data_IF_639654636270
#
_entry.id   IF_639654636270
#
_cell.length_a   1.000
_cell.length_b   1.000
_cell.length_c   1.000
_cell.angle_alpha   90.00
_cell.angle_beta   90.00
_cell.angle_gamma   90.00
#
_symmetry.space_group_name_H-M   'P 1'
#
loop_
_entity.id
_entity.type
_entity.pdbx_description
1 polymer ?
#
# COMPACT_ATOMS: atom_id res chain seq x y z
N UNK A 1 8.98 -44.59 -6.69
CA UNK A 1 8.87 -43.27 -7.12
C UNK A 1 7.75 -42.97 -8.42
N UNK A 2 7.74 -41.80 -7.60
CA UNK A 2 6.92 -40.90 -8.22
C UNK A 2 6.23 -40.17 -7.25
N UNK A 3 6.77 -38.50 -7.68
CA UNK A 3 6.25 -37.21 -6.77
C UNK A 3 5.29 -37.07 -6.73
N UNK A 4 4.32 -37.05 -5.80
CA UNK A 4 2.85 -35.99 -6.50
C UNK A 4 2.58 -34.85 -5.48
N UNK A 5 2.47 -34.16 -6.62
CA UNK A 5 2.79 -32.51 -6.38
C UNK A 5 1.56 -32.47 -5.48
N UNK A 6 1.10 -31.57 -4.45
CA UNK A 6 -0.02 -31.47 -4.26
C UNK A 6 0.58 -30.02 -4.00
N UNK A 7 -0.54 -29.24 -5.31
CA UNK A 7 -0.30 -27.81 -5.90
C UNK A 7 -1.17 -26.74 -5.04
N UNK A 8 -0.96 -25.63 -5.12
CA UNK A 8 -1.66 -23.93 -4.44
C UNK A 8 -3.23 -24.05 -5.54
N UNK A 9 -3.55 -24.69 -5.91
CA UNK A 9 -5.04 -24.95 -6.53
C UNK A 9 -6.44 -23.85 -5.82
N UNK A 10 -6.13 -24.66 -4.65
CA UNK A 10 -7.38 -23.29 -3.54
C UNK A 10 -7.35 -22.61 -2.91
N UNK A 11 -6.22 -22.32 -2.69
CA UNK A 11 -5.66 -20.48 -2.88
C UNK A 11 -5.88 -19.94 -4.10
N UNK A 12 -5.72 -20.17 -5.04
CA UNK A 12 -5.62 -20.07 -6.57
C UNK A 12 -7.08 -19.18 -6.99
N UNK A 13 -7.42 -20.79 -6.58
CA UNK A 13 -9.23 -20.69 -7.13
C UNK A 13 -9.80 -19.79 -5.82
N UNK A 14 -9.54 -19.95 -4.60
CA UNK A 14 -10.20 -18.74 -3.95
C UNK A 14 -9.47 -16.74 -4.30
N UNK A 15 -8.30 -16.77 -4.87
CA UNK A 15 -7.94 -15.43 -5.12
C UNK A 15 -8.52 -15.37 -6.82
N UNK A 16 -8.75 -16.14 -7.65
CA UNK A 16 -10.03 -16.12 -8.96
C UNK A 16 -11.06 -15.84 -8.67
N UNK A 17 -11.71 -16.34 -7.45
CA UNK A 17 -12.94 -16.34 -7.00
C UNK A 17 -13.11 -14.53 -6.45
N UNK A 18 -12.14 -14.70 -5.95
CA UNK A 18 -12.26 -12.65 -5.32
C UNK A 18 -11.85 -11.66 -6.41
N UNK A 19 -11.23 -12.22 -7.44
CA UNK A 19 -10.65 -11.03 -7.97
C UNK A 19 -12.24 -11.08 -9.09
N UNK A 20 -13.00 -12.12 -9.32
CA UNK A 20 -14.01 -12.42 -10.10
C UNK A 20 -14.94 -11.52 -8.87
N UNK A 21 -15.27 -11.95 -7.43
CA UNK A 21 -15.96 -10.99 -7.27
C UNK A 21 -16.08 -9.43 -7.11
N UNK A 22 -14.61 -9.39 -7.10
CA UNK A 22 -13.89 -7.75 -7.60
C UNK A 22 -14.74 -6.95 -8.93
N UNK A 23 -14.63 -7.65 -9.86
CA UNK A 23 -14.95 -7.34 -11.69
C UNK A 23 -16.28 -7.42 -11.46
N UNK A 24 -17.38 -8.81 -10.33
CA UNK A 24 -18.61 -8.66 -10.58
C UNK A 24 -19.35 -7.41 -9.60
N UNK A 25 -18.64 -7.37 -8.51
CA UNK A 25 -19.15 -6.11 -7.71
C UNK A 25 -19.33 -4.41 -8.52
N UNK A 26 -18.04 -4.71 -9.74
CA UNK A 26 -17.99 -3.62 -10.12
C UNK A 26 -18.84 -3.57 -11.01
N UNK A 27 -19.62 -4.77 -12.20
CA UNK A 27 -20.63 -4.63 -12.82
C UNK A 27 -21.83 -4.47 -12.54
N UNK A 28 -21.98 -5.10 -10.85
CA UNK A 28 -23.53 -4.39 -10.24
C UNK A 28 -23.20 -3.07 -9.38
N UNK A 29 -22.26 -2.50 -9.46
CA UNK A 29 -22.65 -1.19 -9.17
C UNK A 29 -22.67 -0.01 -10.09
N UNK A 30 -22.17 -0.18 -10.99
CA UNK A 30 -22.87 0.66 -12.95
C UNK A 30 -23.96 0.68 -13.07
N UNK A 31 -24.93 -1.01 -12.90
CA UNK A 31 -25.69 -1.31 -12.88
C UNK A 31 -27.11 -0.09 -12.26
N UNK A 32 -26.29 0.52 -11.16
CA UNK A 32 -27.32 1.14 -10.05
C UNK A 32 -27.47 2.60 -10.47
N UNK A 33 -26.41 2.74 -11.18
CA UNK A 33 -26.24 4.35 -11.62
C UNK A 33 -27.13 5.04 -12.76
N UNK A 34 -27.34 4.04 -13.81
CA UNK A 34 -28.39 4.30 -14.64
C UNK A 34 -29.49 3.85 -15.11
N UNK A 35 -30.65 4.73 -14.08
CA UNK A 35 -32.10 3.78 -14.11
C UNK A 35 -32.98 3.46 -14.90
N UNK A 36 -33.77 2.76 -14.09
CA UNK A 36 -35.25 2.26 -14.82
C UNK A 36 -35.81 2.52 -13.51
N UNK A 37 -37.43 2.95 -13.60
CA UNK A 37 -38.00 3.53 -12.57
C UNK A 37 -38.78 1.92 -12.70
N UNK A 38 -39.65 1.90 -11.22
CA UNK A 38 -40.55 0.86 -10.26
C UNK A 38 -41.47 -0.35 -11.19
N UNK A 39 -40.78 -1.02 -10.48
CA UNK A 39 -42.76 -2.12 -11.07
C UNK A 39 -42.34 -4.10 -11.30
N UNK A 40 -42.94 -4.40 -10.30
CA UNK A 40 -43.30 -6.04 -9.86
C UNK A 40 -42.39 -7.10 -9.90
N UNK A 41 -42.78 -7.70 -8.66
CA UNK A 41 -42.34 -8.93 -7.86
C UNK A 41 -42.16 -10.00 -9.50
N UNK A 42 -40.59 -10.31 -9.18
CA UNK A 42 -40.50 -11.87 -10.02
C UNK A 42 -39.53 -12.33 -9.26
N UNK A 43 -40.35 -13.44 -8.41
CA UNK A 43 -39.86 -14.49 -7.62
C UNK A 43 -38.53 -15.03 -8.33
N UNK A 44 -37.35 -15.57 -8.50
CA UNK A 44 -37.04 -15.79 -9.21
C UNK A 44 -36.42 -17.34 -8.12
N UNK A 45 -37.46 -18.12 -8.49
CA UNK A 45 -36.92 -19.86 -8.43
C UNK A 45 -35.63 -20.46 -8.56
N UNK A 46 -34.50 -19.86 -8.10
CA UNK A 46 -33.46 -21.00 -8.02
C UNK A 46 -33.65 -22.06 -8.19
N UNK A 47 -33.78 -22.90 -9.62
CA UNK A 47 -33.60 -24.40 -9.74
C UNK A 47 -32.19 -25.08 -8.57
N UNK A 48 -33.14 -25.79 -7.72
CA UNK A 48 -32.69 -26.93 -6.65
C UNK A 48 -32.34 -27.80 -8.40
N UNK A 49 -30.83 -28.09 -8.31
CA UNK A 49 -30.07 -29.06 -9.03
C UNK A 49 -29.01 -29.56 -7.34
N UNK A 50 -29.72 -30.48 -6.93
CA UNK A 50 -28.78 -31.65 -6.09
C UNK A 50 -27.61 -31.83 -6.88
N UNK A 51 -26.57 -31.05 -6.73
CA UNK A 51 -24.99 -32.01 -6.39
C UNK A 51 -24.81 -31.24 -5.14
N UNK A 52 -24.00 -32.63 -4.12
CA UNK A 52 -23.04 -32.67 -3.35
C UNK A 52 -21.63 -31.76 -3.32
N UNK A 53 -21.81 -30.37 -3.07
CA UNK A 53 -20.55 -29.89 -3.42
C UNK A 53 -20.79 -28.65 -1.84
N UNK A 54 -19.76 -29.04 -0.83
CA UNK A 54 -19.56 -28.55 0.24
C UNK A 54 -19.73 -26.81 0.17
N UNK A 55 -20.82 -26.51 0.59
CA UNK A 55 -21.02 -25.15 0.55
C UNK A 55 -20.47 -24.61 1.66
N UNK A 56 -18.46 -24.08 1.45
CA UNK A 56 -17.89 -23.09 2.31
C UNK A 56 -18.26 -21.68 1.99
N UNK A 57 -18.72 -21.14 3.66
CA UNK A 57 -19.18 -19.93 3.55
C UNK A 57 -17.93 -19.04 3.21
N UNK A 58 -17.80 -17.08 3.26
CA UNK A 58 -16.89 -16.74 3.00
C UNK A 58 -16.22 -16.62 4.50
N UNK A 59 -17.11 -16.65 5.70
CA UNK A 59 -15.94 -17.10 6.77
C UNK A 59 -14.89 -18.32 6.67
N UNK A 60 -15.49 -18.96 6.13
CA UNK A 60 -15.26 -20.75 6.19
C UNK A 60 -13.67 -20.78 5.17
N UNK A 61 -13.82 -19.41 3.89
CA UNK A 61 -12.53 -19.23 3.12
C UNK A 61 -11.87 -18.20 3.70
N UNK A 62 -12.03 -17.75 4.99
CA UNK A 62 -10.87 -16.96 6.13
C UNK A 62 -10.21 -17.37 7.01
N UNK A 63 -10.33 -18.90 7.31
CA UNK A 63 -10.02 -19.48 8.26
C UNK A 63 -8.26 -19.95 7.03
N UNK A 64 -8.43 -20.05 5.58
CA UNK A 64 -7.51 -20.32 4.79
C UNK A 64 -6.54 -19.87 4.22
N UNK A 65 -6.53 -18.66 4.54
CA UNK A 65 -5.66 -17.13 3.77
C UNK A 65 -5.05 -16.82 4.87
N UNK A 66 -3.68 -17.41 5.36
CA UNK A 66 -2.77 -16.53 6.23
C UNK A 66 -2.68 -15.02 5.75
N UNK A 67 -3.14 -13.99 6.86
CA UNK A 67 -3.27 -12.95 7.02
C UNK A 67 -1.53 -12.33 6.71
N UNK A 68 -1.22 -11.91 5.77
CA UNK A 68 0.46 -11.84 5.13
C UNK A 68 0.56 -10.30 6.50
N UNK A 69 1.07 -10.68 7.80
CA UNK A 69 1.46 -9.70 8.73
C UNK A 69 1.01 -7.99 8.20
N UNK A 70 0.96 -7.72 10.11
CA UNK A 70 1.66 -7.52 10.97
C UNK A 70 0.63 -8.30 12.41
N UNK A 71 0.20 -9.23 12.15
CA UNK A 71 -0.47 -10.30 13.17
C UNK A 71 0.30 -10.26 14.56
N UNK A 72 1.20 -10.04 14.78
CA UNK A 72 2.00 -9.85 15.83
C UNK A 72 1.85 -8.57 16.82
N UNK A 73 1.85 -7.46 15.90
CA UNK A 73 1.45 -6.18 16.59
C UNK A 73 0.32 -5.61 17.25
N UNK A 74 -0.94 -6.35 16.18
CA UNK A 74 -2.53 -6.08 16.10
C UNK A 74 -3.01 -6.92 17.43
N UNK A 75 -3.92 -6.52 18.29
CA UNK A 75 -4.87 -7.60 18.85
C UNK A 75 -5.62 -8.28 18.08
N UNK A 76 -5.76 -9.30 18.45
CA UNK A 76 -7.01 -10.48 17.26
C UNK A 76 -8.58 -9.42 17.26
N UNK A 77 -8.65 -8.86 18.30
CA UNK A 77 -10.00 -7.95 17.92
C UNK A 77 -9.63 -6.43 16.95
N UNK A 78 -8.75 -6.19 17.35
CA UNK A 78 -8.37 -4.67 15.83
C UNK A 78 -8.15 -5.92 14.79
N UNK A 79 -7.90 -7.11 14.61
CA UNK A 79 -7.83 -7.57 13.20
C UNK A 79 -8.98 -8.09 12.84
N UNK A 80 -9.98 -8.89 13.85
CA UNK A 80 -11.20 -8.90 13.98
C UNK A 80 -12.57 -7.50 13.10
N UNK A 81 -12.37 -6.37 13.81
CA UNK A 81 -13.10 -5.66 13.46
C UNK A 81 -12.27 -5.26 11.79
N UNK A 82 -11.09 -5.29 11.63
CA UNK A 82 -10.77 -4.77 10.53
C UNK A 82 -11.24 -5.75 9.56
N UNK A 83 -11.49 -6.47 9.80
CA UNK A 83 -11.45 -8.28 8.73
C UNK A 83 -13.27 -7.82 8.59
N UNK A 84 -14.09 -7.98 9.99
CA UNK A 84 -15.69 -8.32 9.86
C UNK A 84 -16.41 -6.65 9.69
N UNK A 85 -15.75 -5.63 10.08
CA UNK A 85 -16.65 -4.48 10.17
C UNK A 85 -16.10 -3.22 9.16
N UNK A 86 -14.88 -3.43 8.82
CA UNK A 86 -14.47 -2.25 8.08
C UNK A 86 -15.07 -2.51 6.23
N UNK A 87 -15.51 -0.91 6.22
CA UNK A 87 -16.35 -1.17 4.79
C UNK A 87 -15.86 0.09 4.03
N UNK A 88 -15.65 -0.53 2.71
CA UNK A 88 -14.73 1.03 1.75
C UNK A 88 -16.36 0.99 1.09
N UNK A 89 -15.69 1.81 0.57
CA UNK A 89 -16.72 2.72 -0.59
C UNK A 89 -15.62 2.50 -1.97
N UNK A 90 -16.38 2.68 -3.14
CA UNK A 90 -15.94 3.11 -4.55
C UNK A 90 -15.02 3.94 -4.86
N UNK A 91 -15.17 5.04 -3.85
CA UNK A 91 -14.18 6.47 -4.23
C UNK A 91 -12.65 5.82 -2.70
N UNK A 92 -13.11 5.09 -1.86
CA UNK A 92 -11.50 4.50 -0.99
C UNK A 92 -10.10 4.45 -1.64
N UNK A 93 -9.02 4.56 -1.24
CA UNK A 93 -8.22 4.79 -1.55
C UNK A 93 -7.64 3.55 -0.83
N UNK A 94 -6.67 2.08 -1.15
CA UNK A 94 -6.10 1.93 -0.14
C UNK A 94 -4.49 2.17 -0.44
N UNK A 95 -3.74 2.50 -0.11
CA UNK A 95 -1.99 2.29 0.21
C UNK A 95 -1.91 1.04 0.66
N UNK A 96 -1.58 -0.29 -0.15
CA UNK A 96 -1.65 -1.43 0.31
C UNK A 96 -0.33 -1.82 -0.52
N UNK A 97 0.98 -1.83 0.51
CA UNK A 97 2.14 -1.93 0.20
C UNK A 97 2.79 -3.92 1.01
N UNK A 98 3.66 -4.17 0.50
CA UNK A 98 4.64 -4.54 1.15
C UNK A 98 5.29 -3.87 2.25
N UNK A 99 6.06 -4.06 3.28
CA UNK A 99 6.49 -3.09 4.24
C UNK A 99 7.72 -2.84 3.24
N UNK A 100 8.09 -1.36 3.91
CA UNK A 100 9.44 -1.33 3.64
C UNK A 100 9.61 -1.06 1.93
N UNK A 101 8.27 -0.84 0.92
CA UNK A 101 8.51 -0.16 -0.34
C UNK A 101 7.91 0.88 -0.20
N UNK A 102 7.97 1.92 0.60
CA UNK A 102 7.50 3.40 0.58
C UNK A 102 6.29 3.82 0.87
N UNK A 103 5.43 2.96 1.80
CA UNK A 103 4.31 3.25 2.33
C UNK A 103 4.47 4.83 2.96
N UNK A 104 4.95 5.37 3.53
CA UNK A 104 4.48 6.41 4.83
C UNK A 104 4.74 7.70 3.29
N UNK A 105 5.95 7.33 2.24
CA UNK A 105 5.78 8.36 1.33
C UNK A 105 4.70 8.23 0.22
N UNK A 106 4.14 7.44 -0.03
CA UNK A 106 2.99 7.60 -0.90
C UNK A 106 1.52 7.49 0.26
N UNK A 107 1.48 7.32 1.70
CA UNK A 107 0.47 7.75 2.08
C UNK A 107 0.64 9.29 2.53
N UNK A 108 1.58 9.81 2.55
CA UNK A 108 2.03 11.37 2.74
C UNK A 108 1.63 12.24 1.74
N UNK A 109 1.97 11.21 0.17
CA UNK A 109 1.35 12.32 -0.84
C UNK A 109 -0.22 12.15 -0.92
N UNK A 110 -0.68 10.86 -0.47
CA UNK A 110 -2.19 11.50 -0.83
C UNK A 110 -2.73 12.23 0.27
N UNK A 111 -2.09 12.35 0.99
CA UNK A 111 -2.55 13.20 2.41
C UNK A 111 -2.32 14.64 1.98
N UNK A 112 -1.21 15.06 1.30
CA UNK A 112 -0.90 16.24 0.80
C UNK A 112 -1.58 16.59 -0.54
N UNK A 113 -1.95 16.18 -1.47
CA UNK A 113 -2.99 15.89 -2.35
C UNK A 113 -4.51 16.47 -1.91
N UNK A 114 -4.58 15.62 -1.18
CA UNK A 114 -6.31 15.79 -0.41
C UNK A 114 -6.43 17.19 0.15
N UNK A 115 -5.27 17.30 1.49
CA UNK A 115 -5.22 18.49 1.98
C UNK A 115 -5.14 20.11 1.06
N UNK A 116 -4.10 19.84 -0.49
CA UNK A 116 -3.58 21.12 -1.08
C UNK A 116 -4.31 21.68 -1.90
N UNK A 117 -4.64 20.24 -2.31
CA UNK A 117 -6.11 20.96 -3.33
C UNK A 117 -6.96 21.59 -2.64
N UNK A 118 -7.43 21.12 -2.09
CA UNK A 118 -8.76 22.27 -1.38
C UNK A 118 -8.26 24.08 -1.01
N UNK A 119 -6.73 24.13 -0.85
CA UNK A 119 -6.11 25.20 -0.66
C UNK A 119 -5.71 26.10 -1.93
N UNK A 120 -5.42 25.20 -3.51
CA UNK A 120 -5.22 25.53 -4.37
C UNK A 120 -6.40 25.92 -5.63
N UNK A 121 -7.53 25.80 -5.17
CA UNK A 121 -8.90 26.17 -6.09
C UNK A 121 -9.40 27.20 -5.74
N UNK A 122 -8.40 27.99 -5.62
CA UNK A 122 -9.13 29.89 -5.43
C UNK A 122 -7.77 30.75 -5.71
N UNK A 123 -7.22 30.41 -6.88
CA UNK A 123 -6.19 31.14 -7.94
C UNK A 123 -5.69 32.38 -7.16
N UNK A 124 -4.89 32.23 -6.36
CA UNK A 124 -3.89 33.08 -6.38
C UNK A 124 -2.18 32.72 -5.99
N UNK A 125 -1.43 33.21 -6.64
CA UNK A 125 -0.12 32.73 -6.67
C UNK A 125 0.33 33.38 -5.10
N UNK A 126 0.89 32.14 -4.29
CA UNK A 126 1.11 32.63 -2.80
C UNK A 126 2.60 32.80 -3.19
N UNK A 127 3.09 33.48 -2.11
CA UNK A 127 4.53 34.05 -2.33
C UNK A 127 5.27 32.67 -1.26
N UNK A 128 6.79 32.76 -1.55
CA UNK A 128 7.40 31.79 -0.39
C UNK A 128 6.99 31.90 0.96
N UNK A 129 6.55 32.97 1.43
CA UNK A 129 6.51 32.76 2.62
C UNK A 129 4.95 32.25 3.36
N UNK A 130 4.18 32.51 2.40
CA UNK A 130 2.71 31.90 2.34
C UNK A 130 2.38 30.58 2.27
N UNK A 131 3.90 29.43 1.25
CA UNK A 131 4.14 28.92 0.60
C UNK A 131 4.25 27.98 2.56
N UNK A 132 5.64 28.44 3.19
CA UNK A 132 5.98 27.66 4.35
C UNK A 132 4.87 28.29 5.76
N UNK A 133 4.38 29.08 5.42
CA UNK A 133 2.93 29.40 6.67
C UNK A 133 2.20 28.02 6.45
N UNK A 134 1.87 27.48 5.15
CA UNK A 134 0.69 27.00 5.03
C UNK A 134 1.09 25.36 5.22
N UNK A 135 2.60 25.05 4.85
CA UNK A 135 3.52 23.59 5.51
C UNK A 135 3.42 23.64 6.48
N UNK A 136 3.66 24.84 7.96
CA UNK A 136 3.43 24.56 8.66
C UNK A 136 2.64 24.30 9.50
N UNK A 137 1.13 24.89 9.07
CA UNK A 137 -0.66 24.42 9.32
C UNK A 137 -0.66 23.36 9.21
N UNK A 138 -0.32 22.45 8.03
CA UNK A 138 -0.53 21.45 7.70
C UNK A 138 0.00 19.83 8.73
N UNK A 139 1.55 20.58 9.09
CA UNK A 139 1.86 19.81 9.92
C UNK A 139 1.56 20.14 11.47
N UNK A 140 1.20 20.69 11.74
CA UNK A 140 0.55 21.34 13.04
C UNK A 140 -0.82 20.91 13.20
N UNK A 141 -1.23 19.91 12.16
CA UNK A 141 -3.03 20.13 12.24
C UNK A 141 -3.23 18.59 12.66
N UNK A 142 -2.32 17.51 13.01
CA UNK A 142 -2.48 16.64 13.24
C UNK A 142 -1.46 15.90 13.96
N UNK A 143 -1.91 14.67 15.05
CA UNK A 143 -0.85 14.04 15.88
C UNK A 143 0.36 13.14 14.75
N UNK A 144 -0.32 12.65 14.50
CA UNK A 144 0.48 11.44 13.38
C UNK A 144 -0.60 11.34 11.99
N UNK A 145 0.42 10.89 11.14
CA UNK A 145 -1.02 10.07 9.92
C UNK A 145 -1.69 9.37 9.94
N UNK A 146 -1.29 8.42 10.76
CA UNK A 146 -2.29 7.26 11.46
C UNK A 146 -4.00 7.70 11.34
N UNK A 147 -4.19 9.22 12.00
CA UNK A 147 -5.12 9.71 11.63
C UNK A 147 -5.82 10.29 10.60
N UNK A 148 -5.19 10.28 9.68
CA UNK A 148 -5.06 11.08 8.22
C UNK A 148 -5.34 10.37 7.47
N UNK A 149 -4.51 8.88 7.24
CA UNK A 149 -4.39 7.64 6.36
C UNK A 149 -4.56 6.53 7.07
N UNK A 150 -5.88 6.15 7.94
CA UNK A 150 -5.64 5.25 9.20
C UNK A 150 -5.68 3.86 8.57
N UNK A 151 -5.05 2.84 9.53
CA UNK A 151 -4.63 1.57 9.07
C UNK A 151 -5.46 0.50 9.77
N UNK A 152 -6.75 -0.03 9.30
CA UNK A 152 -7.66 -0.58 9.48
C UNK A 152 -7.56 -1.46 10.59
N UNK A 153 -6.23 -2.43 10.31
CA UNK A 153 -6.10 -3.30 11.20
C UNK A 153 -5.68 -3.06 12.83
N UNK A 154 -4.74 -1.58 13.31
CA UNK A 154 -4.29 -1.26 13.64
C UNK A 154 -5.17 -0.06 14.65
N UNK A 155 -6.44 0.15 14.03
CA UNK A 155 -7.22 1.31 13.98
C UNK A 155 -7.47 1.25 16.24
N UNK A 156 -8.13 0.02 16.20
CA UNK A 156 -8.81 -0.57 17.33
C UNK A 156 -8.23 -0.41 18.62
N UNK A 157 -6.72 -0.63 18.48
CA UNK A 157 -5.53 -0.83 19.25
C UNK A 157 -5.24 0.92 19.56
N UNK A 158 -5.32 0.94 18.80
CA UNK A 158 -4.93 3.12 19.31
C UNK A 158 -6.40 3.93 19.05
N UNK A 159 -7.78 3.26 19.27
CA UNK A 159 -8.50 4.33 19.40
C UNK A 159 -9.72 4.50 18.92
N UNK A 160 -9.01 4.43 17.58
CA UNK A 160 -9.73 4.99 16.36
C UNK A 160 -10.68 3.20 15.87
N UNK A 161 -11.61 4.57 14.93
CA UNK A 161 -12.83 4.01 13.79
C UNK A 161 -12.42 4.09 12.67
N UNK A 162 -12.29 3.44 11.96
CA UNK A 162 -12.07 3.79 10.61
C UNK A 162 -13.41 3.70 9.46
N UNK A 163 -14.46 3.40 10.23
CA UNK A 163 -15.90 3.46 9.44
C UNK A 163 -16.61 4.77 9.52
N UNK A 164 -16.10 4.98 10.83
CA UNK A 164 -17.05 6.36 11.62
C UNK A 164 -15.95 7.89 11.50
N UNK A 165 -14.71 7.68 11.77
CA UNK A 165 -14.14 8.56 11.84
C UNK A 165 -13.66 8.70 10.38
N UNK A 166 -14.27 10.47 9.72
CA UNK A 166 -13.47 10.90 8.73
C UNK A 166 -12.46 11.66 8.60
N UNK A 167 -11.24 11.46 8.47
CA UNK A 167 -10.17 12.73 8.63
C UNK A 167 -10.77 13.62 8.16
N UNK A 168 -10.03 14.97 8.39
CA UNK A 168 -10.18 16.19 8.99
C UNK A 168 -9.23 17.36 8.22
N UNK A 169 -9.04 18.26 8.14
CA UNK A 169 -8.33 19.17 7.90
C UNK A 169 -9.37 20.43 7.95
N UNK A 170 -8.58 21.43 8.96
CA UNK A 170 -9.41 22.76 9.36
C UNK A 170 -11.15 22.50 9.11
N UNK A 171 -11.62 21.39 10.08
CA UNK A 171 -12.61 20.88 10.03
C UNK A 171 -13.39 20.82 8.63
N UNK A 172 -13.14 20.53 7.68
CA UNK A 172 -13.65 19.53 6.15
C UNK A 172 -13.18 18.17 6.22
N UNK A 173 -14.17 17.47 5.71
CA UNK A 173 -13.73 16.07 5.55
C UNK A 173 -12.71 15.97 4.30
N UNK A 174 -11.68 14.82 4.57
CA UNK A 174 -10.63 14.68 3.03
C UNK A 174 -11.45 13.85 2.20
N UNK A 175 -11.32 14.19 1.07
CA UNK A 175 -11.83 13.30 0.23
C UNK A 175 -10.90 12.81 -0.90
N UNK A 176 -11.01 11.85 -1.15
CA UNK A 176 -11.23 10.46 -0.69
C UNK A 176 -10.89 9.88 -0.02
N UNK A 177 -11.21 8.97 0.81
CA UNK A 177 -10.64 8.50 2.14
C UNK A 177 -9.80 7.54 1.43
N UNK A 178 -8.54 7.91 2.92
CA UNK A 178 -7.44 7.15 2.15
C UNK A 178 -6.91 5.99 3.63
N UNK A 179 -6.26 4.88 3.52
CA UNK A 179 -6.27 3.99 4.32
C UNK A 179 -4.63 3.46 3.92
N UNK A 180 -3.96 3.16 5.11
CA UNK A 180 -3.07 2.45 4.89
C UNK A 180 -3.21 0.83 4.94
N UNK A 181 -2.49 -0.12 4.18
CA UNK A 181 -2.55 -1.53 5.03
C UNK A 181 -1.22 -2.23 4.37
N UNK A 182 -0.92 -3.44 4.83
CA UNK A 182 0.07 -4.31 4.68
C UNK A 182 -0.42 -5.29 4.32
N UNK A 183 -1.58 -6.14 3.97
CA UNK A 183 -2.74 -7.19 3.52
C UNK A 183 -2.27 -7.01 2.53
N UNK A 184 -2.21 -8.99 1.77
CA UNK A 184 -2.01 -8.80 0.61
C UNK A 184 -2.97 -8.79 -0.21
N UNK A 185 -3.42 -8.50 -1.69
CA UNK A 185 -4.26 -8.15 -2.24
C UNK A 185 -5.58 -9.33 -2.51
N UNK A 186 -4.94 -10.91 -2.10
CA UNK A 186 -5.64 -11.75 -1.97
C UNK A 186 -6.79 -11.50 -0.45
N UNK A 187 -6.09 -10.76 0.55
CA UNK A 187 -6.75 -10.72 2.14
C UNK A 187 -7.23 -9.27 2.25
N UNK A 188 -6.88 -8.38 1.11
CA UNK A 188 -7.44 -7.17 1.36
C UNK A 188 -9.03 -6.78 1.09
N UNK A 189 -9.91 -5.63 1.07
CA UNK A 189 -11.26 -5.07 1.35
C UNK A 189 -11.12 -5.09 -0.23
N UNK A 190 -12.08 -5.67 -0.55
CA UNK A 190 -12.58 -5.42 -2.11
C UNK A 190 -13.36 -4.38 -2.23
N UNK A 191 -13.47 -3.57 -3.79
CA UNK A 191 -14.70 -2.16 -4.04
C UNK A 191 -14.14 -1.04 -3.55
N UNK A 192 -13.01 -1.45 -3.91
CA UNK A 192 -12.34 0.70 -3.80
C UNK A 192 -11.12 0.51 -4.43
N UNK A 193 -10.33 1.44 -4.44
CA UNK A 193 -9.49 1.73 -5.47
C UNK A 193 -7.76 1.46 -4.62
N UNK A 194 -7.02 0.67 -5.00
CA UNK A 194 -5.71 0.51 -4.42
C UNK A 194 -4.08 1.22 -5.25
N UNK A 195 -3.38 1.81 -4.19
CA UNK A 195 -1.91 2.14 -4.68
C UNK A 195 -1.04 1.20 -3.80
N UNK A 196 -0.47 0.17 -5.04
CA UNK A 196 0.69 -0.79 -4.49
C UNK A 196 2.02 -0.41 -4.96
N UNK A 197 2.93 -0.45 -4.10
CA UNK A 197 4.63 -0.33 -4.51
C UNK A 197 5.48 -1.37 -5.07
N UNK A 198 6.03 -1.61 -5.80
CA UNK A 198 7.25 -2.22 -5.71
C UNK A 198 8.40 -1.59 -5.56
N UNK A 199 9.61 -2.46 -5.09
CA UNK A 199 10.93 -2.03 -5.08
C UNK A 199 12.03 -3.05 -5.07
N UNK A 200 13.20 -2.36 -5.37
CA UNK A 200 14.22 -3.71 -5.22
C UNK A 200 14.01 -4.50 -4.09
N UNK A 201 14.60 -5.91 -4.54
CA UNK A 201 13.88 -6.96 -2.66
C UNK A 201 15.65 -6.92 -1.95
N UNK A 202 16.16 -6.43 -2.93
CA UNK A 202 17.75 -6.31 -2.10
C UNK A 202 17.59 -5.02 -1.32
N UNK A 203 16.86 -3.77 -1.58
CA UNK A 203 17.16 -2.90 -0.95
C UNK A 203 15.90 -2.70 0.05
N UNK A 204 14.43 -3.73 -0.25
CA UNK A 204 13.52 -3.85 0.33
C UNK A 204 14.44 -4.49 1.52
N UNK A 205 15.41 -5.58 1.62
CA UNK A 205 16.27 -5.93 2.27
C UNK A 205 16.90 -5.37 3.70
N UNK A 206 17.49 -4.81 2.96
CA UNK A 206 18.54 -3.53 3.19
C UNK A 206 17.55 -2.47 4.48
N UNK A 207 16.34 -2.02 3.76
CA UNK A 207 15.61 -1.48 4.27
C UNK A 207 15.08 -1.61 5.61
N UNK A 208 14.40 -3.22 5.45
CA UNK A 208 13.82 -3.82 6.60
C UNK A 208 15.07 -3.94 7.61
N UNK A 209 16.13 -4.60 7.49
CA UNK A 209 17.39 -5.00 8.04
C UNK A 209 17.62 -3.52 8.85
N UNK A 210 17.65 -2.59 8.46
CA UNK A 210 17.69 -1.13 9.33
C UNK A 210 16.89 -0.72 10.02
N UNK A 211 15.18 -1.13 9.91
CA UNK A 211 14.28 -0.64 10.57
C UNK A 211 14.08 -1.69 11.73
N UNK A 212 14.83 -2.93 11.66
CA UNK A 212 14.98 -3.91 12.69
C UNK A 212 15.83 -3.25 13.86
N UNK A 213 16.97 -3.13 13.29
CA UNK A 213 18.38 -2.70 14.28
C UNK A 213 17.57 -1.23 15.34
N UNK A 214 17.07 -0.27 14.24
CA UNK A 214 16.50 1.07 14.88
C UNK A 214 15.47 0.68 16.07
N UNK A 215 14.32 -0.38 15.84
CA UNK A 215 13.79 -0.86 16.85
C UNK A 215 13.94 -2.12 18.10
N UNK A 216 15.93 -2.11 17.78
CA UNK A 216 16.29 -2.86 19.21
C UNK A 216 15.45 -4.39 18.97
N UNK A 217 15.17 -4.89 17.99
CA UNK A 217 14.44 -6.01 17.92
C UNK A 217 15.26 -7.19 18.37
N UNK A 218 14.94 -7.92 19.33
CA UNK A 218 16.11 -9.05 20.63
C UNK A 218 17.07 -9.98 19.57
N UNK A 219 16.08 -10.22 18.75
CA UNK A 219 17.07 -11.40 17.77
C UNK A 219 18.30 -10.79 16.37
N UNK A 220 17.92 -9.35 16.40
CA UNK A 220 18.73 -8.51 15.90
C UNK A 220 19.95 -7.87 16.43
N UNK A 221 19.51 -7.77 17.85
CA UNK A 221 20.43 -6.51 18.46
C UNK A 221 20.69 -7.15 19.77
N UNK A 222 21.44 -7.46 20.69
CA UNK A 222 21.88 -7.68 21.97
C UNK A 222 21.38 -6.46 22.86
N UNK A 223 20.03 -6.83 23.54
CA UNK A 223 19.26 -6.04 24.53
C UNK A 223 20.07 -6.14 26.05
N UNK A 224 20.89 -6.93 26.01
CA UNK A 224 21.08 -7.52 27.31
C UNK A 224 22.15 -6.67 28.29
N UNK A 225 22.51 -5.84 27.53
CA UNK A 225 23.60 -5.39 28.24
C UNK A 225 22.52 -3.80 28.60
N UNK A 226 23.11 -3.32 29.39
CA UNK A 226 21.95 -2.16 30.24
C UNK A 226 23.14 -1.48 30.06
N UNK A 227 24.24 -1.53 29.87
CA UNK A 227 25.54 -0.55 29.93
C UNK A 227 25.67 -0.11 28.34
N UNK A 228 25.30 0.86 28.23
CA UNK A 228 24.83 1.88 26.76
C UNK A 228 25.75 1.52 25.75
N UNK A 229 27.19 1.10 26.26
CA UNK A 229 28.47 0.79 24.88
C UNK A 229 28.17 0.15 24.24
N UNK A 230 27.47 0.15 22.89
CA UNK A 230 28.06 -0.46 21.61
C UNK A 230 26.78 -1.27 21.72
N UNK A 231 25.54 -0.96 21.11
CA UNK A 231 24.14 -2.20 21.21
C UNK A 231 24.91 -3.33 19.69
N UNK A 232 25.40 -4.20 20.41
CA UNK A 232 26.04 -5.40 19.70
C UNK A 232 24.98 -6.26 18.64
N UNK A 233 25.28 -6.33 17.62
CA UNK A 233 24.54 -6.74 16.07
C UNK A 233 24.56 -8.20 16.41
N UNK A 234 23.88 -9.13 16.57
CA UNK A 234 23.85 -10.67 16.35
C UNK A 234 23.67 -11.55 15.17
N UNK A 235 23.17 -10.87 14.05
CA UNK A 235 22.91 -11.23 12.83
C UNK A 235 22.99 -10.44 11.85
N UNK A 236 24.02 -10.46 10.47
CA UNK A 236 24.24 -9.76 9.22
C UNK A 236 23.35 -9.63 8.39
N UNK A 237 23.08 -8.63 8.08
CA UNK A 237 22.23 -8.29 6.53
C UNK A 237 21.50 -9.95 5.67
N UNK A 238 22.56 -10.64 5.69
CA UNK A 238 22.97 -11.60 4.59
C UNK A 238 22.20 -12.53 5.33
N UNK A 239 22.46 -13.27 6.04
CA UNK A 239 21.78 -14.04 6.96
C UNK A 239 20.23 -13.77 7.07
N UNK A 240 20.18 -12.43 7.84
CA UNK A 240 18.77 -12.03 7.36
C UNK A 240 18.15 -11.84 6.64
N UNK A 241 18.69 -11.76 5.43
CA UNK A 241 17.60 -11.92 4.41
C UNK A 241 17.01 -13.62 4.19
N UNK A 242 18.35 -14.80 4.22
CA UNK A 242 18.10 -15.70 3.86
C UNK A 242 17.43 -16.73 5.02
N UNK A 243 17.39 -16.42 6.08
CA UNK A 243 16.79 -16.72 7.49
C UNK A 243 15.26 -16.35 7.50
N UNK A 244 15.17 -15.32 7.56
CA UNK A 244 13.24 -14.55 7.64
C UNK A 244 12.79 -14.96 6.42
N UNK A 245 11.02 -14.81 6.73
CA UNK A 245 10.32 -15.79 6.24
C UNK A 245 9.67 -14.40 5.35
N UNK A 246 10.33 -13.56 5.29
CA UNK A 246 9.71 -12.02 4.31
C UNK A 246 10.02 -12.00 2.86
N UNK A 247 11.44 -12.69 2.87
CA UNK A 247 11.73 -13.21 1.17
C UNK A 247 12.43 -14.17 1.20
N UNK A 248 12.22 -15.20 2.44
CA UNK A 248 12.06 -17.22 1.95
C UNK A 248 10.78 -17.72 0.95
N UNK A 249 9.55 -17.05 1.64
CA UNK A 249 8.20 -17.52 1.67
C UNK A 249 8.39 -18.70 2.53
N UNK A 250 7.24 -19.53 1.99
CA UNK A 250 6.16 -20.87 2.97
C UNK A 250 7.64 -21.90 2.51
N UNK A 251 8.58 -22.05 3.38
CA UNK A 251 9.85 -22.78 3.46
C UNK A 251 9.82 -24.65 3.66
N UNK A 252 8.63 -24.92 4.65
CA UNK A 252 8.19 -26.52 4.69
C UNK A 252 6.80 -26.12 5.61
N UNK A 253 6.57 -27.34 5.92
CA UNK A 253 4.94 -27.73 5.90
C UNK A 253 4.67 -27.71 7.14
N UNK A 254 5.09 -27.27 8.29
CA UNK A 254 4.66 -27.46 9.93
C UNK A 254 4.62 -26.43 10.80
N UNK A 255 4.36 -25.30 10.31
CA UNK A 255 4.06 -24.25 11.05
C UNK A 255 2.48 -23.32 10.86
N UNK A 256 1.75 -23.36 11.83
CA UNK A 256 0.31 -22.94 11.10
C UNK A 256 0.55 -21.44 11.23
N UNK A 257 1.29 -20.93 11.36
CA UNK A 257 1.32 -19.18 11.20
C UNK A 257 2.50 -18.89 9.91
N UNK A 258 2.01 -19.45 8.38
CA UNK A 258 2.45 -19.24 7.54
C UNK A 258 2.27 -17.40 6.63
N UNK A 259 3.60 -17.02 6.81
CA UNK A 259 3.99 -15.39 6.33
C UNK A 259 4.01 -15.48 4.81
N UNK A 260 3.28 -14.67 3.73
CA UNK A 260 3.71 -14.26 2.96
C UNK A 260 4.83 -13.10 2.48
N UNK A 261 5.86 -13.62 1.52
CA UNK A 261 6.68 -13.20 1.32
C UNK A 261 6.31 -12.32 -0.15
N UNK A 262 7.60 -11.24 -0.43
CA UNK A 262 7.64 -10.22 -1.05
C UNK A 262 7.29 -10.36 -2.33
N UNK A 263 7.55 -12.21 -2.74
CA UNK A 263 7.23 -12.55 -4.50
C UNK A 263 5.45 -12.64 -4.10
N UNK A 264 5.03 -13.60 -2.91
CA UNK A 264 3.87 -13.60 -3.06
C UNK A 264 2.93 -12.03 -3.80
N UNK A 265 3.32 -11.00 -3.14
CA UNK A 265 2.71 -9.90 -3.52
C UNK A 265 2.71 -9.49 -5.11
N UNK A 266 3.92 -9.55 -5.83
CA UNK A 266 4.73 -9.30 -7.03
C UNK A 266 4.37 -10.32 -7.86
N UNK A 267 3.69 -11.68 -7.37
CA UNK A 267 2.65 -12.29 -8.05
C UNK A 267 1.84 -12.11 -8.41
N UNK A 268 0.69 -11.47 -7.17
CA UNK A 268 -0.66 -10.99 -7.01
C UNK A 268 -0.66 -9.42 -7.78
N UNK A 269 0.42 -8.44 -7.71
CA UNK A 269 0.47 -7.29 -8.32
C UNK A 269 0.49 -7.67 -10.15
N UNK A 270 1.34 -8.81 -10.34
CA UNK A 270 1.22 -9.11 -11.64
C UNK A 270 -0.50 -9.63 -11.93
N UNK A 271 -1.21 -10.20 -11.31
CA UNK A 271 -2.42 -11.05 -11.65
C UNK A 271 -3.21 -9.60 -12.13
N UNK A 272 -3.25 -8.27 -11.09
CA UNK A 272 -3.76 -7.22 -10.93
C UNK A 272 -3.23 -6.21 -11.98
N UNK A 273 -2.20 -6.72 -13.08
CA UNK A 273 -1.80 -5.47 -13.72
C UNK A 273 -2.45 -5.06 -14.98
N UNK A 274 -3.57 -5.34 -15.18
CA UNK A 274 -4.70 -4.61 -16.00
C UNK A 274 -6.30 -4.71 -15.14
N UNK A 275 -6.36 -4.60 -13.99
CA UNK A 275 -6.80 -4.07 -12.97
C UNK A 275 -7.11 -2.39 -13.13
N UNK A 276 -8.10 -1.60 -13.50
CA UNK A 276 -8.02 0.00 -13.74
C UNK A 276 -7.98 0.23 -12.27
N UNK A 277 -8.79 -0.06 -11.28
CA UNK A 277 -8.37 0.32 -9.80
C UNK A 277 -7.14 0.06 -9.30
N UNK A 278 -6.46 -0.60 -9.73
CA UNK A 278 -4.98 -0.56 -9.36
C UNK A 278 -3.98 -0.14 -9.73
N UNK A 279 -3.38 1.01 -9.29
CA UNK A 279 -2.04 1.42 -9.44
C UNK A 279 -0.98 1.05 -8.78
N UNK A 280 0.39 0.11 -9.72
CA UNK A 280 1.41 -0.05 -9.44
C UNK A 280 2.56 0.85 -9.61
N UNK A 281 3.12 1.34 -8.17
CA UNK A 281 4.17 2.38 -8.61
C UNK A 281 5.70 1.31 -8.22
N UNK A 282 6.36 1.87 -8.77
CA UNK A 282 7.64 1.60 -9.05
C UNK A 282 8.34 2.57 -7.60
N UNK A 283 9.08 1.73 -6.54
CA UNK A 283 9.58 2.74 -5.71
C UNK A 283 10.89 3.65 -6.03
N UNK A 284 11.84 2.72 -7.04
CA UNK A 284 12.91 3.66 -7.42
C UNK A 284 12.07 4.83 -8.55
N UNK A 285 11.41 4.55 -9.31
CA UNK A 285 10.91 5.47 -10.20
C UNK A 285 10.54 6.89 -9.36
N UNK A 286 9.45 6.63 -7.98
CA UNK A 286 8.87 7.88 -7.11
C UNK A 286 10.08 8.59 -6.85
N UNK A 287 11.61 7.88 -6.46
CA UNK A 287 12.41 8.54 -6.16
C UNK A 287 13.32 9.64 -7.10
N UNK A 288 13.15 9.00 -8.37
CA UNK A 288 14.03 9.48 -9.17
C UNK A 288 13.12 10.74 -9.91
N UNK A 289 11.82 10.81 -10.06
CA UNK A 289 10.89 11.52 -10.48
C UNK A 289 9.66 11.98 -9.59
N UNK A 290 9.84 12.47 -8.28
CA UNK A 290 8.74 12.75 -7.66
C UNK A 290 7.43 13.93 -8.08
N UNK A 291 7.86 14.52 -8.86
CA UNK A 291 6.99 15.39 -9.57
C UNK A 291 5.97 14.31 -10.59
N UNK A 292 6.39 13.50 -11.85
CA UNK A 292 5.37 12.65 -12.13
C UNK A 292 4.84 11.70 -11.37
N UNK A 293 5.42 10.93 -10.45
CA UNK A 293 4.89 10.29 -9.15
C UNK A 293 3.63 10.99 -8.97
N UNK A 294 3.88 12.49 -8.14
CA UNK A 294 2.63 13.45 -7.79
C UNK A 294 1.64 13.21 -9.00
N UNK A 295 1.37 13.69 -10.00
CA UNK A 295 0.81 13.47 -11.34
C UNK A 295 0.14 12.23 -10.95
N UNK A 296 0.84 11.07 -11.55
CA UNK A 296 0.32 9.70 -11.23
C UNK A 296 -1.21 9.75 -10.60
N UNK A 297 -0.09 9.86 -8.87
CA UNK A 297 -1.25 9.60 -7.99
C UNK A 297 -2.04 10.65 -7.64
N UNK A 298 -2.44 11.65 -7.94
CA UNK A 298 -3.43 12.33 -7.89
C UNK A 298 -4.46 12.25 -9.45
N UNK A 299 -3.86 12.04 -10.27
CA UNK A 299 -5.15 11.66 -11.37
C UNK A 299 -5.87 9.75 -10.90
N UNK A 300 -5.05 9.38 -10.20
CA UNK A 300 -5.34 8.21 -9.99
C UNK A 300 -6.37 8.12 -8.84
N UNK A 301 -5.82 9.36 -7.73
CA UNK A 301 -6.91 10.04 -7.02
C UNK A 301 -8.35 10.50 -7.60
N UNK A 302 -8.39 10.91 -9.00
CA UNK A 302 -9.12 11.79 -9.67
C UNK A 302 -9.19 13.41 -8.66
N UNK A 303 -7.89 13.78 -8.58
CA UNK A 303 -7.70 14.73 -7.92
C UNK A 303 -7.07 16.36 -8.97
N UNK A 304 -5.81 15.33 -9.92
CA UNK A 304 -5.02 16.70 -10.78
C UNK A 304 -6.17 15.65 -12.06
N UNK A 305 -6.53 16.89 -12.98
CA UNK A 305 -7.36 16.22 -14.39
C UNK A 305 -6.04 16.36 -14.98
N UNK A 306 -6.43 15.84 -16.26
CA UNK A 306 -5.66 15.67 -17.76
C UNK A 306 -5.77 16.40 -18.40
N UNK A 307 -6.82 17.54 -18.26
CA UNK A 307 -7.46 18.46 -19.88
C UNK A 307 -6.59 19.71 -20.11
N UNK A 308 -5.60 19.64 -19.95
CA UNK A 308 -4.47 20.96 -19.66
C UNK A 308 -3.89 20.90 -21.13
N UNK A 309 -3.78 19.68 -22.11
CA UNK A 309 -3.60 19.48 -23.39
C UNK A 309 -4.86 19.57 -24.31
N UNK A 310 -5.56 20.33 -24.37
CA UNK A 310 -6.65 20.95 -25.26
C UNK A 310 -5.50 21.93 -25.89
N UNK A 311 -5.28 21.06 -27.34
CA UNK A 311 -5.00 21.73 -28.71
C UNK A 311 -6.02 22.24 -29.57
N UNK A 312 -6.94 23.57 -28.40
CA UNK A 312 -7.95 24.16 -29.11
C UNK A 312 -6.95 25.30 -28.65
N UNK A 313 -6.55 25.61 -30.01
CA UNK A 313 -5.63 26.96 -30.31
C UNK A 313 -7.16 28.33 -30.68
N UNK A 314 -7.62 28.88 -29.71
CA UNK A 314 -8.54 29.46 -29.18
C UNK A 314 -7.84 30.93 -28.55
N UNK A 315 -6.72 31.33 -28.75
CA UNK A 315 -5.87 32.13 -28.40
C UNK A 315 -6.17 33.01 -27.52
N UNK A 316 -6.72 32.39 -26.20
CA UNK A 316 -7.16 32.77 -25.07
C UNK A 316 -6.25 32.06 -23.80
N UNK A 317 -5.32 32.64 -23.39
CA UNK A 317 -4.24 31.76 -22.41
C UNK A 317 -5.24 31.61 -21.25
N UNK A 318 -5.95 30.28 -20.98
CA UNK A 318 -6.24 29.64 -20.06
C UNK A 318 -4.96 28.96 -19.43
N UNK A 319 -4.74 30.00 -18.59
CA UNK A 319 -3.24 29.46 -17.50
C UNK A 319 -3.62 28.55 -16.59
N UNK A 320 -4.88 27.49 -16.73
CA UNK A 320 -4.64 26.62 -15.99
C UNK A 320 -3.39 25.31 -16.00
N UNK A 321 -2.54 25.59 -16.83
CA UNK A 321 -1.41 24.96 -16.67
C UNK A 321 -0.21 25.31 -15.74
N UNK A 322 -0.87 25.74 -14.78
CA UNK A 322 0.09 26.51 -13.68
C UNK A 322 0.01 26.19 -12.31
N UNK A 323 -1.66 25.86 -12.11
CA UNK A 323 -1.99 25.59 -10.67
C UNK A 323 -1.60 24.01 -10.15
N UNK A 324 -1.71 22.97 -10.87
CA UNK A 324 -1.45 21.86 -10.91
C UNK A 324 0.10 21.37 -10.70
N UNK A 325 0.71 22.46 -11.30
CA UNK A 325 2.42 22.29 -11.50
C UNK A 325 2.80 22.84 -9.89
N UNK A 326 1.99 24.16 -9.68
CA UNK A 326 2.24 24.77 -8.39
C UNK A 326 2.25 23.44 -6.84
N UNK A 327 1.41 23.01 -7.28
CA UNK A 327 0.22 21.69 -6.37
C UNK A 327 1.77 21.03 -6.43
N UNK A 328 2.09 20.54 -7.31
CA UNK A 328 3.03 19.55 -7.64
C UNK A 328 4.33 19.99 -6.86
N UNK A 329 4.60 21.02 -7.23
CA UNK A 329 5.98 21.51 -6.35
C UNK A 329 6.01 21.44 -5.22
N UNK A 330 4.92 22.23 -4.63
CA UNK A 330 4.78 21.86 -3.12
C UNK A 330 4.63 20.91 -2.74
N UNK A 331 3.90 19.95 -2.95
CA UNK A 331 4.23 18.48 -2.42
C UNK A 331 5.49 17.78 -2.78
N UNK A 332 6.02 17.75 -3.61
CA UNK A 332 7.54 17.68 -3.73
C UNK A 332 8.47 18.08 -2.81
N UNK A 333 8.28 18.99 -2.69
CA UNK A 333 9.50 20.26 -1.71
C UNK A 333 9.13 19.13 -0.54
N UNK A 334 7.63 19.07 0.22
CA UNK A 334 7.44 18.54 1.25
C UNK A 334 7.30 16.71 1.67
N UNK A 335 8.35 16.19 0.37
CA UNK A 335 8.39 14.72 -0.11
C UNK A 335 9.39 14.14 0.15
N UNK A 336 10.29 15.71 0.44
CA UNK A 336 12.08 15.15 0.34
C UNK A 336 12.09 14.11 1.87
N UNK A 337 13.28 13.15 1.63
CA UNK A 337 13.70 12.98 3.11
C UNK A 337 14.56 13.52 4.11
N UNK A 338 14.58 15.09 3.57
CA UNK A 338 15.31 16.16 4.33
C UNK A 338 14.44 16.71 5.00
N UNK A 339 13.16 17.40 4.02
CA UNK A 339 11.75 17.79 4.81
C UNK A 339 11.01 17.00 6.02
N UNK A 340 10.82 15.79 5.49
CA UNK A 340 10.07 14.37 6.45
C UNK A 340 10.75 14.10 7.75
N UNK A 341 12.52 14.13 7.14
CA UNK A 341 13.02 13.76 8.66
C UNK A 341 13.07 14.79 9.96
N UNK A 342 12.44 16.09 9.59
CA UNK A 342 12.43 17.21 10.53
C UNK A 342 11.08 16.74 11.96
N UNK A 343 10.16 15.72 10.69
CA UNK A 343 8.92 15.42 11.73
C UNK A 343 8.97 14.35 11.70
N UNK A 344 9.87 13.50 12.38
CA UNK A 344 9.82 11.94 11.90
C UNK A 344 8.71 11.39 12.98
N UNK A 345 8.17 12.00 13.93
CA UNK A 345 7.03 11.67 15.08
C UNK A 345 5.87 11.84 13.92
N UNK A 346 5.77 12.88 13.22
CA UNK A 346 4.41 12.82 12.66
C UNK A 346 3.60 11.34 11.52
N UNK A 347 5.03 10.47 11.33
CA UNK A 347 5.01 9.05 10.98
C UNK A 347 5.42 8.08 11.70
N UNK A 348 5.29 7.80 13.12
CA UNK A 348 5.48 7.01 14.15
C UNK A 348 4.04 6.76 14.26
N UNK A 349 3.79 5.21 14.51
CA UNK A 349 2.91 4.91 15.34
C UNK A 349 2.44 5.36 16.18
N UNK A 350 1.17 5.88 17.03
CA UNK A 350 0.66 6.89 18.09
C UNK A 350 0.99 5.67 19.35
N UNK A 351 1.92 5.71 19.78
CA UNK A 351 2.73 4.82 20.70
C UNK A 351 1.82 4.88 22.48
N UNK A 352 2.28 6.22 22.41
CA UNK A 352 1.38 6.75 23.78
C UNK A 352 0.04 6.77 24.03
N UNK A 353 -0.77 6.84 22.90
CA UNK A 353 -1.64 6.11 22.75
C UNK A 353 -2.36 4.74 22.92
N UNK A 354 -1.46 4.38 22.32
CA UNK A 354 -1.38 2.71 22.28
C UNK A 354 -1.03 1.86 23.42
N UNK A 355 -0.18 2.58 24.53
CA UNK A 355 0.00 2.25 25.95
C UNK A 355 -0.99 2.59 26.67
N UNK A 356 -1.58 4.04 26.70
CA UNK A 356 -2.90 4.34 27.31
C UNK A 356 -3.67 3.49 27.62
N UNK A 357 -3.92 2.54 26.23
CA UNK A 357 -5.10 1.89 25.59
C UNK A 357 -5.16 0.65 25.97
N UNK A 358 -3.48 0.08 26.19
CA UNK A 358 -3.28 -1.25 26.56
C UNK A 358 -3.69 -2.22 25.77
N UNK A 359 -4.09 -2.13 24.59
CA UNK A 359 -4.65 -3.02 23.46
C UNK A 359 -4.24 -4.09 22.44
N UNK A 360 -2.86 -3.40 22.40
CA UNK A 360 -1.83 -4.12 21.25
C UNK A 360 -1.83 -5.22 21.29
N UNK A 361 -1.39 -6.43 21.12
CA UNK A 361 -0.86 -7.46 21.12
C UNK A 361 0.59 -7.61 21.54
N UNK A 362 1.31 -6.87 20.90
CA UNK A 362 2.65 -6.37 20.91
C UNK A 362 2.99 -4.75 21.22
N UNK A 363 3.25 -4.05 22.50
CA UNK A 363 2.99 -3.06 21.69
C UNK A 363 4.92 -2.76 21.80
N UNK A 364 5.75 -3.50 21.95
CA UNK A 364 6.97 -2.98 21.60
C UNK A 364 7.44 -2.93 20.28
N UNK A 365 6.89 -3.72 19.12
CA UNK A 365 6.91 -2.97 17.63
C UNK A 365 6.10 -1.75 17.73
N UNK A 366 5.12 -1.28 18.28
CA UNK A 366 4.65 0.27 18.30
C UNK A 366 5.84 1.05 18.95
N UNK A 367 6.40 0.79 19.39
CA UNK A 367 7.35 1.81 19.91
C UNK A 367 7.98 2.72 19.11
N UNK A 368 8.60 3.92 19.34
CA UNK A 368 9.18 5.07 18.34
C UNK A 368 10.05 4.22 17.53
N UNK A 369 10.51 4.61 16.38
CA UNK A 369 11.53 4.21 15.26
C UNK A 369 11.71 4.45 14.19
N UNK A 370 12.73 5.27 13.82
CA UNK A 370 12.79 6.30 12.54
C UNK A 370 12.27 5.35 11.24
N UNK A 371 11.01 5.74 10.68
CA UNK A 371 10.86 5.35 9.20
C UNK A 371 11.27 5.91 8.22
N UNK A 372 12.13 6.74 8.28
CA UNK A 372 12.42 7.46 6.97
C UNK A 372 14.26 7.52 7.35
N UNK A 373 14.98 6.75 6.68
CA UNK A 373 16.33 6.65 6.61
C UNK A 373 17.25 8.12 6.66
N UNK A 374 18.30 8.46 7.35
CA UNK A 374 18.83 9.56 7.60
C UNK A 374 20.41 9.30 7.22
N UNK A 375 21.08 9.91 6.25
CA UNK A 375 22.56 10.04 6.50
C UNK A 375 22.71 9.11 7.20
N UNK A 376 23.02 9.81 8.88
CA UNK A 376 23.65 9.53 9.88
C UNK A 376 23.00 8.05 10.44
N UNK A 377 22.18 7.23 9.93
CA UNK A 377 21.69 5.88 10.28
C UNK A 377 23.11 4.96 8.90
N UNK A 378 23.99 5.55 8.12
CA UNK A 378 24.90 4.68 7.89
C UNK A 378 25.97 4.43 8.47
N UNK A 379 25.80 4.50 9.69
CA UNK A 379 27.28 4.13 10.14
C UNK A 379 27.60 2.17 10.13
N UNK A 380 26.72 1.81 9.58
CA UNK A 380 26.97 0.36 9.37
C UNK A 380 26.63 0.19 7.97
N UNK A 381 27.75 0.32 6.70
CA UNK A 381 27.47 0.34 5.49
C UNK A 381 26.86 -1.07 5.12
N UNK A 382 25.62 -1.96 5.31
CA UNK A 382 25.33 -3.14 4.92
C UNK A 382 25.41 -3.72 3.76
N UNK A 383 25.87 -4.98 3.33
CA UNK A 383 26.34 -4.76 1.90
C UNK A 383 25.52 -6.38 1.68
N UNK A 384 24.68 -6.83 0.69
CA UNK A 384 24.54 -8.44 0.93
C UNK A 384 25.91 -9.12 -0.01
N UNK A 385 26.04 -9.95 0.69
CA UNK A 385 27.10 -11.42 0.36
C UNK A 385 26.55 -11.46 -1.16
N UNK A 386 27.72 -12.74 -1.46
CA UNK A 386 27.96 -13.32 -3.33
C UNK A 386 26.61 -14.17 -2.57
N UNK A 387 26.55 -14.79 -1.61
CA UNK A 387 25.56 -16.06 -1.54
C UNK A 387 24.00 -15.66 -1.13
N UNK A 388 24.01 -14.47 -0.17
CA UNK A 388 22.47 -13.61 -0.40
C UNK A 388 22.16 -13.00 -1.90
N UNK A 389 23.15 -12.65 -2.47
CA UNK A 389 22.75 -12.24 -3.95
C UNK A 389 22.25 -13.28 -4.98
N UNK A 390 22.77 -14.25 -4.64
CA UNK A 390 22.20 -15.92 -5.83
C UNK A 390 21.02 -16.19 -5.01
N UNK A 391 20.68 -15.88 -4.12
CA UNK A 391 19.39 -16.50 -3.21
C UNK A 391 18.27 -15.63 -3.69
N UNK A 392 18.50 -14.48 -4.09
CA UNK A 392 17.68 -13.64 -4.01
C UNK A 392 17.44 -13.75 -5.45
N UNK A 393 18.62 -14.11 -6.61
CA UNK A 393 18.22 -14.63 -7.86
C UNK A 393 17.37 -15.91 -8.01
N UNK A 394 17.98 -16.64 -7.19
CA UNK A 394 16.93 -17.89 -6.88
C UNK A 394 15.12 -18.15 -7.00
N UNK A 395 15.44 -17.39 -5.67
CA UNK A 395 14.13 -16.91 -5.61
C UNK A 395 12.93 -15.99 -6.49
N UNK A 396 14.30 -15.35 -7.29
CA UNK A 396 13.65 -14.79 -8.25
C UNK A 396 12.47 -15.43 -9.54
N UNK A 397 14.11 -16.12 -9.95
CA UNK A 397 13.59 -17.33 -10.62
C UNK A 397 12.47 -18.43 -10.75
N UNK A 398 12.48 -18.93 -9.64
CA UNK A 398 11.44 -19.81 -8.97
C UNK A 398 10.19 -19.21 -8.88
N UNK A 399 9.96 -17.75 -8.85
CA UNK A 399 8.76 -17.40 -8.33
C UNK A 399 8.14 -16.48 -9.85
N UNK A 400 9.03 -15.49 -9.87
CA UNK A 400 8.86 -14.40 -11.39
C UNK A 400 9.15 -14.71 -12.18
N UNK A 401 10.47 -15.63 -12.43
CA UNK A 401 10.64 -16.01 -14.20
C UNK A 401 9.38 -16.95 -14.66
N UNK A 402 8.27 -17.53 -14.23
CA UNK A 402 7.42 -18.28 -14.87
C UNK A 402 6.36 -17.69 -15.16
N UNK A 403 6.44 -16.17 -14.53
CA UNK A 403 5.25 -15.26 -15.49
C UNK A 403 6.05 -14.43 -16.31
N UNK A 404 7.04 -14.53 -17.13
CA UNK A 404 8.01 -14.38 -18.13
C UNK A 404 9.03 -13.28 -17.82
N UNK A 405 9.18 -13.03 -16.41
CA UNK A 405 9.96 -11.72 -15.75
C UNK A 405 11.84 -12.50 -15.87
N UNK A 406 12.54 -11.96 -16.69
CA UNK A 406 13.74 -12.57 -16.11
C UNK A 406 14.84 -11.77 -15.13
N UNK A 407 14.22 -10.56 -14.46
CA UNK A 407 14.81 -9.76 -13.86
C UNK A 407 13.69 -8.58 -13.40
N UNK A 408 14.05 -7.88 -11.83
CA UNK A 408 13.48 -6.96 -11.69
C UNK A 408 13.03 -5.21 -12.86
N UNK A 409 14.32 -4.84 -12.83
CA UNK A 409 14.31 -3.92 -13.78
C UNK A 409 14.02 -4.21 -14.89
N UNK A 410 14.61 -4.58 -15.86
CA UNK A 410 14.64 -4.74 -17.06
C UNK A 410 13.44 -5.10 -17.58
N UNK A 411 12.30 -6.16 -16.85
CA UNK A 411 11.25 -6.95 -17.36
C UNK A 411 10.31 -6.48 -16.65
N UNK A 412 10.21 -6.80 -14.87
CA UNK A 412 8.97 -6.25 -14.23
C UNK A 412 8.60 -4.66 -14.19
N UNK A 413 9.90 -4.17 -13.72
CA UNK A 413 9.44 -2.51 -13.57
C UNK A 413 9.13 -2.13 -14.93
N UNK A 414 9.76 -2.41 -16.35
CA UNK A 414 9.74 -1.80 -17.74
C UNK A 414 8.24 -2.36 -18.08
N UNK A 415 7.81 -3.77 -17.91
CA UNK A 415 6.29 -4.19 -18.05
C UNK A 415 5.27 -3.18 -16.77
N UNK A 416 5.31 -3.00 -15.91
CA UNK A 416 4.89 -1.87 -15.30
C UNK A 416 4.85 -0.18 -15.66
N UNK A 417 5.92 0.10 -15.79
CA UNK A 417 5.99 1.46 -16.76
C UNK A 417 4.61 1.39 -18.05
N UNK A 418 5.19 0.43 -18.77
CA UNK A 418 4.34 0.50 -20.23
C UNK A 418 2.98 0.56 -20.00
N UNK A 419 2.56 -0.47 -18.74
CA UNK A 419 1.00 -0.23 -18.14
C UNK A 419 0.81 0.88 -17.69
N UNK A 420 1.45 1.58 -16.67
CA UNK A 420 0.90 2.91 -16.35
C UNK A 420 0.50 3.85 -17.14
N UNK A 421 1.56 3.84 -18.63
CA UNK A 421 1.05 4.75 -19.50
C UNK A 421 -0.06 4.35 -20.28
N UNK A 422 -0.34 3.21 -20.55
CA UNK A 422 -1.94 2.53 -21.14
C UNK A 422 -2.86 3.10 -20.30
N UNK A 423 -2.44 3.15 -18.73
CA UNK A 423 -3.70 3.46 -17.75
C UNK A 423 -3.96 4.59 -17.92
N UNK A 424 -3.04 5.61 -18.00
CA UNK A 424 -3.17 6.75 -17.99
C UNK A 424 -3.74 7.76 -19.44
N UNK A 425 -3.19 6.51 -20.31
CA UNK A 425 -3.62 7.24 -21.80
C UNK A 425 -5.00 7.21 -21.89
N UNK A 426 -5.29 5.86 -21.41
CA UNK A 426 -6.79 5.55 -21.50
C UNK A 426 -7.87 6.24 -20.54
N UNK A 427 -7.61 6.87 -19.44
CA UNK A 427 -7.76 7.84 -18.82
C UNK A 427 -8.31 9.27 -19.37
N UNK A 428 -6.75 9.59 -19.65
CA UNK A 428 -7.33 11.08 -20.76
C UNK A 428 -8.32 10.91 -21.68
N UNK A 429 -8.83 9.49 -22.57
CA UNK A 429 -9.63 9.94 -24.09
C UNK A 429 -10.96 9.16 -23.45
N UNK A 430 -10.86 9.38 -21.60
CA UNK A 430 -12.90 8.88 -21.12
C UNK A 430 -13.00 6.99 -21.78
N UNK A 431 -12.22 6.32 -21.85
CA UNK A 431 -12.37 5.38 -22.88
C UNK A 431 -12.00 4.15 -21.52
N UNK A 432 -12.60 3.49 -20.79
CA UNK A 432 -12.90 2.08 -19.74
C UNK A 432 -11.64 1.54 -20.51
N UNK A 433 -10.70 1.25 -19.79
CA UNK A 433 -9.43 0.17 -20.20
C UNK A 433 -10.62 -0.90 -20.36
N UNK A 434 -10.41 -1.72 -21.49
CA UNK A 434 -11.09 -3.13 -21.79
C UNK A 434 -10.41 -4.18 -20.60
N UNK A 435 -11.12 -4.20 -19.64
CA UNK A 435 -10.76 -5.89 -18.76
C UNK A 435 -10.21 -6.68 -19.66
N UNK A 436 -9.20 -7.07 -19.80
CA UNK A 436 -8.45 -7.91 -20.60
C UNK A 436 -9.15 -9.64 -20.01
N UNK A 437 -9.41 -10.32 -20.56
CA UNK A 437 -9.81 -11.27 -20.62
C UNK A 437 -8.62 -12.29 -21.67
N UNK A 438 -7.46 -12.54 -20.69
CA UNK A 438 -6.41 -13.28 -21.05
C UNK A 438 -5.90 -14.75 -19.94
#
# INVERSE_FOLDING_TARGET
>A
MIITWMKGGEAFKVIIQRISTMVEAKANSYGRVYGEPHGKNTTLNVYRGEQGGSTTRPEDLLVSIPIGHPDSMMSKESVRRAVEDFITTPTDIIVSTFPKTGTTLITWICHLLRTLSQHYNNNKEKNNNEIELLKLKIMNSFDTIYELCPWPTLCWDIGDDPNNTIPQYQGLPLSPRVYKSHLRMASIYPGCKYIVTVRDPSKTTLSFYNFFISKKVPFIIDTTNENNDNDKILMDVSTFLMDTPFIQGITTKAEPNQRASIWDYYIEYHQLLYCSDVLILIYEDIVQDMPQAIRQIGQFMNIINNDNDSDDDDGIDNDNGNDDDNLVSIIGSMTTKEYMSQYMSKFDEPYERACQLNRSADLSQLAPGNKIATVQQKNHPQTLNKEAQQFLRTKWNESLQPLGYNNYSDDFCTTIRNRNKTLFAYMRIGILVPNGSG
#
